data_IF_292775406133
#
_entry.id   IF_292775406133
#
_cell.length_a   1.000
_cell.length_b   1.000
_cell.length_c   1.000
_cell.angle_alpha   90.00
_cell.angle_beta   90.00
_cell.angle_gamma   90.00
#
_symmetry.space_group_name_H-M   'P 1'
#
loop_
_entity.id
_entity.type
_entity.pdbx_description
1 polymer ?
#
# COMPACT_ATOMS: atom_id res chain seq x y z
N UNK A 1 8.11 8.07 8.67
CA UNK A 1 7.86 6.85 9.40
C UNK A 1 7.84 7.95 11.15
N UNK A 2 7.55 7.31 11.86
CA UNK A 2 7.28 7.49 13.28
C UNK A 2 6.46 6.97 14.69
N UNK A 3 6.63 7.10 15.35
CA UNK A 3 5.74 6.59 16.70
C UNK A 3 4.80 7.27 17.07
N UNK A 4 3.45 7.18 17.40
CA UNK A 4 2.61 7.30 18.02
C UNK A 4 1.42 6.79 19.15
N UNK A 5 0.81 7.07 19.64
CA UNK A 5 -0.44 6.00 20.22
C UNK A 5 -1.63 6.02 20.16
N UNK A 6 -1.78 4.65 20.26
CA UNK A 6 -3.41 4.34 19.23
C UNK A 6 -3.71 3.45 20.81
N UNK A 7 -5.23 4.05 21.62
CA UNK A 7 -5.91 3.47 22.38
C UNK A 7 -4.39 3.10 23.75
N UNK A 8 -3.64 3.53 23.89
CA UNK A 8 -3.34 3.69 24.83
C UNK A 8 -1.81 2.91 24.57
N UNK A 9 -1.63 1.89 23.48
CA UNK A 9 -0.50 0.99 22.84
C UNK A 9 0.39 2.25 22.11
N UNK A 10 1.55 1.98 22.15
CA UNK A 10 2.55 2.37 21.38
C UNK A 10 2.40 2.06 20.17
N UNK A 11 2.63 2.47 18.89
CA UNK A 11 2.46 2.12 17.39
C UNK A 11 3.56 2.62 16.95
N UNK A 12 4.09 1.58 15.74
CA UNK A 12 4.58 2.19 14.29
C UNK A 12 3.91 2.59 13.14
N UNK A 13 4.15 4.04 13.07
CA UNK A 13 3.31 4.66 11.48
C UNK A 13 4.27 4.39 10.82
N UNK A 14 3.96 4.22 9.38
CA UNK A 14 4.76 4.29 8.17
C UNK A 14 3.33 4.70 7.07
N UNK A 15 3.67 6.13 6.53
CA UNK A 15 3.01 6.37 5.92
C UNK A 15 3.89 7.45 4.56
N UNK A 16 3.15 7.61 3.41
CA UNK A 16 3.11 8.19 2.30
C UNK A 16 3.35 9.78 2.41
N UNK A 17 4.21 10.45 1.71
CA UNK A 17 3.70 11.88 1.60
C UNK A 17 3.77 12.22 0.19
N UNK A 18 2.41 12.44 0.06
CA UNK A 18 2.06 13.00 -1.83
C UNK A 18 2.63 14.09 -2.28
N UNK A 19 2.83 15.07 -0.99
CA UNK A 19 3.14 16.53 -1.43
C UNK A 19 5.38 16.19 -1.76
N UNK A 20 5.81 15.21 -1.87
CA UNK A 20 6.75 14.75 -2.17
C UNK A 20 6.82 13.78 -3.18
N UNK A 21 7.16 13.47 -4.26
CA UNK A 21 7.19 12.99 -5.44
C UNK A 21 6.20 12.20 -5.90
N UNK A 22 5.14 12.62 -5.54
CA UNK A 22 3.47 12.52 -5.73
C UNK A 22 3.25 10.98 -4.30
N UNK A 23 4.21 10.87 -3.65
CA UNK A 23 4.02 9.38 -2.68
C UNK A 23 4.34 8.18 -3.33
N UNK A 24 5.42 8.74 -4.45
CA UNK A 24 5.83 7.32 -4.97
C UNK A 24 7.58 6.92 -3.91
N UNK A 25 7.37 5.49 -4.10
CA UNK A 25 8.69 4.90 -3.48
C UNK A 25 9.59 5.09 -4.02
N UNK A 26 10.91 5.93 -3.86
CA UNK A 26 12.10 5.41 -4.00
C UNK A 26 12.97 4.65 -3.49
N UNK A 27 14.51 4.63 -3.93
CA UNK A 27 15.04 3.60 -2.96
C UNK A 27 15.50 4.29 -1.89
N UNK A 28 15.50 5.82 -1.39
CA UNK A 28 15.60 6.03 -0.04
C UNK A 28 14.28 5.46 0.94
N UNK A 29 12.80 5.70 0.56
CA UNK A 29 11.52 5.57 1.33
C UNK A 29 11.56 4.11 1.55
N UNK A 30 11.74 3.54 0.74
CA UNK A 30 11.98 2.13 0.70
C UNK A 30 12.73 1.25 1.60
N UNK A 31 14.48 2.05 1.72
CA UNK A 31 15.04 1.73 2.61
C UNK A 31 14.78 1.80 4.02
N UNK A 32 14.24 3.13 4.30
CA UNK A 32 13.75 3.95 5.22
C UNK A 32 12.59 2.94 5.84
N UNK A 33 11.84 3.04 4.84
CA UNK A 33 10.42 2.08 5.75
C UNK A 33 10.81 0.78 5.91
N UNK A 34 11.60 0.26 5.08
CA UNK A 34 12.23 -1.42 5.75
C UNK A 34 12.80 -1.76 6.97
N UNK A 35 13.51 -1.03 6.81
CA UNK A 35 14.53 -0.53 8.53
C UNK A 35 14.04 -0.24 9.58
N UNK A 36 12.63 0.67 9.71
CA UNK A 36 11.85 0.79 10.49
C UNK A 36 10.96 -0.01 11.31
N UNK A 37 10.66 -0.84 9.53
CA UNK A 37 9.53 -1.76 9.58
C UNK A 37 10.41 -2.77 10.49
N UNK A 38 11.11 -3.45 10.43
CA UNK A 38 12.01 -4.09 11.08
C UNK A 38 12.63 -3.71 12.79
N UNK A 39 12.55 -2.70 13.01
CA UNK A 39 12.78 -1.80 14.12
C UNK A 39 11.87 -2.78 15.29
N UNK A 40 10.49 -2.03 14.57
CA UNK A 40 9.31 -2.60 15.19
C UNK A 40 8.73 -3.56 15.18
N UNK A 41 9.06 -4.39 14.63
CA UNK A 41 8.95 -5.75 14.63
C UNK A 41 10.13 -6.40 16.13
N UNK A 42 11.30 -5.94 15.94
CA UNK A 42 12.10 -6.56 16.65
C UNK A 42 11.88 -6.35 18.15
N UNK A 43 11.27 -5.42 18.32
CA UNK A 43 10.90 -4.59 20.12
C UNK A 43 9.04 -4.89 20.17
N UNK A 44 8.35 -5.77 19.18
CA UNK A 44 6.99 -6.11 19.62
C UNK A 44 6.33 -4.89 19.44
N UNK A 45 6.36 -3.67 18.75
CA UNK A 45 5.76 -2.40 18.30
C UNK A 45 4.67 -2.96 16.63
N UNK A 46 3.37 -2.97 17.35
CA UNK A 46 2.36 -3.22 16.41
C UNK A 46 2.52 -1.59 15.39
N UNK A 47 2.19 -2.45 13.89
CA UNK A 47 2.37 -1.35 12.47
C UNK A 47 1.01 -0.46 12.29
N UNK A 48 0.83 0.52 12.19
CA UNK A 48 -0.88 1.02 11.68
C UNK A 48 0.49 1.99 9.86
N UNK A 49 -0.15 1.48 9.34
CA UNK A 49 0.67 1.80 7.74
C UNK A 49 -0.67 2.57 6.96
N UNK A 50 -0.58 4.24 6.48
CA UNK A 50 -1.46 4.85 5.69
C UNK A 50 -1.00 4.67 4.32
N UNK A 51 -1.83 4.24 3.26
CA UNK A 51 -0.91 4.46 1.88
C UNK A 51 -1.72 5.40 0.84
N UNK A 52 -0.91 5.65 0.58
CA UNK A 52 -1.06 7.12 -0.43
C UNK A 52 -0.54 6.74 -2.09
N UNK A 53 -0.01 5.98 -2.37
CA UNK A 53 1.15 5.10 -3.38
C UNK A 53 1.11 5.14 -4.87
N UNK A 54 1.25 6.27 -5.47
CA UNK A 54 0.66 5.49 -7.06
C UNK A 54 1.73 4.52 -7.91
N UNK A 55 3.00 4.72 -7.20
CA UNK A 55 4.20 3.45 -7.91
C UNK A 55 5.24 3.33 -7.14
N UNK A 56 6.24 2.82 -7.72
CA UNK A 56 7.39 2.83 -7.44
C UNK A 56 8.49 4.14 -8.30
N UNK A 57 9.25 5.28 -7.83
CA UNK A 57 9.95 6.08 -8.87
C UNK A 57 10.28 5.45 -9.86
N UNK A 58 9.78 5.82 -11.08
CA UNK A 58 10.34 5.37 -12.39
C UNK A 58 11.39 6.44 -12.75
N UNK A 59 12.42 5.75 -13.66
CA UNK A 59 13.61 6.84 -14.34
C UNK A 59 15.36 5.80 -13.85
N UNK A 60 15.52 6.31 -15.16
CA UNK A 60 16.85 5.64 -14.75
C UNK A 60 18.02 5.77 -13.78
N UNK A 61 18.09 6.90 -13.41
CA UNK A 61 18.66 6.61 -11.98
C UNK A 61 18.27 5.89 -11.09
N UNK A 62 17.02 5.65 -10.71
CA UNK A 62 16.13 4.63 -9.64
C UNK A 62 16.52 2.99 -10.25
N UNK A 63 16.40 2.61 -11.68
CA UNK A 63 16.52 1.72 -12.26
C UNK A 63 18.11 0.88 -11.78
N UNK A 64 18.84 1.81 -12.48
CA UNK A 64 20.45 1.88 -12.11
C UNK A 64 20.85 1.66 -10.46
N UNK A 65 20.20 2.81 -9.91
CA UNK A 65 20.44 2.42 -8.57
C UNK A 65 20.24 1.49 -7.90
N UNK A 66 19.19 0.26 -8.31
CA UNK A 66 18.57 -0.86 -7.67
C UNK A 66 17.51 -0.93 -7.33
N UNK A 67 16.29 0.21 -7.72
CA UNK A 67 14.79 0.02 -6.99
C UNK A 67 14.11 -0.97 -6.64
N UNK A 68 14.45 -2.00 -7.53
CA UNK A 68 13.92 -3.20 -7.65
C UNK A 68 14.57 -3.86 -6.10
N UNK A 69 15.85 -4.39 -6.46
CA UNK A 69 16.16 -4.42 -4.57
C UNK A 69 15.83 -3.84 -3.83
N UNK A 70 16.07 -2.76 -3.51
CA UNK A 70 15.60 -1.75 -2.42
C UNK A 70 14.19 -1.84 -2.41
N UNK A 71 13.22 -1.77 -3.37
CA UNK A 71 11.87 -2.26 -2.90
C UNK A 71 11.62 -3.38 -2.34
N UNK A 72 11.89 -4.15 -3.02
CA UNK A 72 12.15 -5.99 -2.22
C UNK A 72 12.87 -5.81 -0.87
N UNK A 73 13.33 -4.86 -0.05
CA UNK A 73 13.96 -4.47 1.43
C UNK A 73 12.27 -4.29 2.16
N UNK A 74 11.53 -3.34 1.43
CA UNK A 74 10.48 -3.14 2.23
C UNK A 74 9.25 -4.57 2.36
N UNK A 75 9.14 -4.92 0.79
CA UNK A 75 8.40 -6.18 1.08
C UNK A 75 8.82 -7.08 1.74
N UNK A 76 10.01 -7.82 1.68
CA UNK A 76 10.39 -8.53 2.80
C UNK A 76 10.18 -8.35 4.39
N UNK A 77 10.42 -6.99 4.85
CA UNK A 77 10.35 -6.33 6.10
C UNK A 77 9.05 -6.58 6.78
N UNK A 78 7.58 -6.27 5.69
CA UNK A 78 6.49 -6.79 6.26
C UNK A 78 5.72 -7.86 5.87
N UNK A 79 6.04 -8.98 4.95
CA UNK A 79 5.87 -10.22 5.23
C UNK A 79 6.94 -10.91 6.29
N UNK A 80 7.81 -10.35 6.75
CA UNK A 80 8.47 -11.17 7.66
C UNK A 80 8.28 -10.83 9.08
N UNK A 81 7.89 -9.45 9.35
CA UNK A 81 7.15 -8.95 10.49
C UNK A 81 5.95 -9.69 10.87
N UNK A 82 6.30 -10.17 12.17
CA UNK A 82 5.17 -11.11 13.30
C UNK A 82 4.05 -9.75 14.39
N UNK A 83 4.30 -8.93 13.90
CA UNK A 83 3.60 -7.90 14.94
C UNK A 83 2.58 -8.04 14.46
N UNK A 84 1.54 -7.31 15.19
CA UNK A 84 0.36 -6.45 14.22
C UNK A 84 0.43 -5.66 13.14
N UNK A 85 -0.16 -5.90 12.16
CA UNK A 85 -0.12 -5.04 11.14
C UNK A 85 -1.66 -4.66 10.33
N UNK A 86 -1.66 -3.30 10.52
CA UNK A 86 -2.95 -2.35 9.97
C UNK A 86 -2.80 -1.46 9.09
N UNK A 87 -3.28 -1.51 8.12
CA UNK A 87 -3.56 -0.83 6.95
C UNK A 87 -4.60 -0.21 6.57
N UNK A 88 -4.48 1.31 6.40
CA UNK A 88 -5.21 1.89 5.60
C UNK A 88 -5.18 3.03 4.46
N UNK A 89 -5.95 2.30 3.21
CA UNK A 89 -5.37 3.12 2.10
C UNK A 89 -6.26 4.29 2.08
N UNK A 90 -5.79 5.41 1.98
CA UNK A 90 -6.44 6.59 2.04
C UNK A 90 -6.79 7.38 0.81
N UNK A 91 -5.81 6.95 -0.19
CA UNK A 91 -6.12 7.37 -1.99
C UNK A 91 -5.87 6.38 -2.82
N UNK A 92 -4.53 6.32 -3.32
CA UNK A 92 -3.83 5.62 -4.42
C UNK A 92 -3.41 4.60 -3.63
N UNK A 93 -3.19 3.26 -4.33
CA UNK A 93 -2.88 2.00 -3.41
C UNK A 93 -2.59 1.25 -5.06
N UNK A 94 -1.83 1.72 -5.68
CA UNK A 94 -1.29 1.27 -7.03
C UNK A 94 -0.24 0.39 -7.08
N UNK A 95 -0.22 -1.15 -7.81
CA UNK A 95 0.67 -1.97 -8.64
C UNK A 95 1.13 -2.45 -7.14
N UNK A 96 2.53 -3.16 -7.89
CA UNK A 96 3.74 -3.32 -6.57
C UNK A 96 3.98 -2.49 -5.47
N UNK A 97 4.17 -1.04 -5.71
CA UNK A 97 4.42 -0.06 -4.52
C UNK A 97 3.34 -0.39 -3.68
N UNK A 98 1.98 -0.50 -3.55
CA UNK A 98 1.00 -0.46 -2.94
C UNK A 98 1.20 -2.11 -1.93
N UNK A 99 1.24 -3.38 -3.34
CA UNK A 99 1.21 -4.89 -2.40
C UNK A 99 2.47 -4.48 -1.04
N UNK A 100 3.93 -3.67 -1.27
CA UNK A 100 4.69 -3.52 -0.35
C UNK A 100 5.22 -3.00 0.58
N UNK A 101 3.59 -2.22 0.47
CA UNK A 101 3.00 -1.37 1.68
C UNK A 101 2.18 -1.94 2.54
N UNK A 102 2.16 -3.24 3.69
CA UNK A 102 1.45 -3.97 4.67
C UNK A 102 0.27 -4.07 4.04
N UNK A 103 0.30 -4.41 2.54
CA UNK A 103 -1.07 -5.32 1.42
C UNK A 103 -1.53 -6.46 2.20
N UNK A 104 -2.78 -6.91 2.32
CA UNK A 104 -3.41 -8.35 2.02
C UNK A 104 -2.22 -9.27 1.76
N UNK A 105 -2.22 -8.92 0.40
CA UNK A 105 -1.20 -9.74 -0.51
C UNK A 105 0.31 -10.36 0.27
N UNK A 106 0.87 -9.51 1.28
CA UNK A 106 1.87 -9.84 1.91
C UNK A 106 1.62 -10.36 3.95
N UNK A 107 0.09 -10.09 3.94
CA UNK A 107 0.06 -11.06 5.16
C UNK A 107 -0.29 -9.68 6.29
N UNK A 108 -1.27 -8.60 5.53
CA UNK A 108 -1.77 -7.55 6.34
C UNK A 108 -3.17 -7.73 7.04
N UNK A 109 -2.49 -7.59 8.33
CA UNK A 109 -3.77 -8.47 9.81
C UNK A 109 -4.94 -7.75 9.24
N UNK A 110 -4.93 -6.48 9.40
CA UNK A 110 -6.45 -5.53 9.06
C UNK A 110 -6.18 -4.63 7.79
N UNK A 111 -6.64 -4.46 6.95
CA UNK A 111 -6.95 -3.71 5.74
C UNK A 111 -8.24 -2.77 5.43
N UNK A 112 -7.78 -1.57 5.43
CA UNK A 112 -9.06 -0.75 5.58
C UNK A 112 -9.15 0.44 4.17
N UNK A 113 -9.99 0.57 3.72
CA UNK A 113 -10.07 1.79 2.70
C UNK A 113 -11.19 2.76 3.43
N UNK A 114 -10.56 3.75 2.57
CA UNK A 114 -11.68 4.96 2.66
C UNK A 114 -12.56 4.78 1.19
N UNK A 115 -13.58 5.48 1.34
CA UNK A 115 -14.73 5.21 -0.50
C UNK A 115 -14.36 5.84 -0.86
N UNK A 116 -13.26 6.78 -0.99
CA UNK A 116 -12.43 7.66 -2.28
C UNK A 116 -11.09 7.25 -3.02
N UNK A 117 -10.72 6.07 -2.11
CA UNK A 117 -9.32 4.94 -2.26
C UNK A 117 -9.57 4.20 -4.10
N UNK A 118 -8.47 4.52 -4.53
CA UNK A 118 -8.33 3.74 -5.56
C UNK A 118 -7.57 2.47 -5.54
N UNK A 119 -7.76 1.58 -5.89
CA UNK A 119 -6.69 0.14 -5.87
C UNK A 119 -6.71 -0.22 -7.37
N UNK A 120 -5.62 -0.05 -7.87
CA UNK A 120 -5.94 -1.05 -8.84
C UNK A 120 -4.02 -1.37 -9.52
N UNK A 121 -3.98 -1.90 -10.81
CA UNK A 121 -2.43 -2.29 -11.19
C UNK A 121 -1.80 -1.25 -11.29
N UNK A 122 -2.53 -0.24 -12.16
CA UNK A 122 -2.25 1.39 -11.98
C UNK A 122 -3.07 2.18 -12.61
N UNK A 123 -2.55 3.32 -12.48
CA UNK A 123 -3.68 4.51 -12.75
C UNK A 123 -4.64 4.47 -13.85
N UNK A 124 -5.98 5.20 -14.04
CA UNK A 124 -6.77 4.67 -15.65
C UNK A 124 -6.36 5.41 -16.26
N UNK A 125 -5.54 6.36 -16.33
CA UNK A 125 -4.99 7.02 -17.30
C UNK A 125 -4.54 6.13 -18.45
N UNK A 126 -2.99 5.54 -17.55
CA UNK A 126 -2.32 4.77 -18.44
C UNK A 126 -3.28 3.10 -18.62
N UNK A 127 -3.91 2.95 -17.73
CA UNK A 127 -4.57 1.80 -18.29
C UNK A 127 -5.43 1.60 -19.65
N UNK A 128 -6.24 2.68 -19.78
CA UNK A 128 -7.64 3.15 -20.57
C UNK A 128 -6.12 3.48 -22.21
N UNK A 129 -5.34 3.88 -21.89
CA UNK A 129 -3.95 4.63 -23.12
C UNK A 129 -3.76 2.74 -23.62
N UNK A 130 -3.22 2.03 -22.73
CA UNK A 130 -2.94 0.31 -22.88
C UNK A 130 -4.05 0.13 -24.22
N UNK A 131 -5.19 -0.30 -22.89
CA UNK A 131 -6.08 -1.25 -23.34
C UNK A 131 -6.85 -0.76 -24.25
N UNK A 132 -7.18 1.04 -24.46
CA UNK A 132 -8.16 1.18 -25.80
C UNK A 132 -7.56 1.90 -26.43
N UNK A 133 -5.87 2.04 -26.55
CA UNK A 133 -5.31 2.82 -28.13
C UNK A 133 -5.92 2.81 -29.30
N UNK A 134 -6.77 1.67 -29.16
CA UNK A 134 -6.94 1.61 -30.86
C UNK A 134 -8.57 2.04 -31.84
N UNK A 135 -9.15 2.01 -30.10
CA UNK A 135 -10.75 2.60 -30.26
C UNK A 135 -10.20 4.11 -29.68
N UNK A 136 -9.45 4.31 -28.63
CA UNK A 136 -9.40 6.03 -28.79
C UNK A 136 -8.91 6.50 -30.13
N UNK A 137 -8.00 6.05 -31.03
CA UNK A 137 -7.36 6.56 -32.16
C UNK A 137 -8.30 6.49 -33.38
N UNK A 138 -9.83 5.80 -33.43
CA UNK A 138 -10.24 5.78 -34.56
C UNK A 138 -11.79 6.37 -33.92
N UNK A 139 -11.80 7.02 -32.78
CA UNK A 139 -12.82 8.31 -32.01
C UNK A 139 -12.94 9.56 -33.05
N UNK A 140 -13.90 10.16 -33.72
CA UNK A 140 -14.12 11.67 -34.06
C UNK A 140 -13.73 12.52 -32.80
N UNK A 141 -13.56 12.07 -31.47
CA UNK A 141 -13.05 12.75 -30.81
C UNK A 141 -12.07 11.95 -29.82
N UNK A 142 -10.90 11.95 -29.95
CA UNK A 142 -10.45 11.06 -28.83
C UNK A 142 -10.13 11.69 -27.84
N UNK A 143 -10.27 12.35 -26.99
CA UNK A 143 -10.28 13.14 -25.79
C UNK A 143 -10.99 13.08 -24.99
N UNK A 144 -12.19 13.40 -25.51
CA UNK A 144 -13.40 12.88 -24.88
C UNK A 144 -13.42 11.20 -25.04
N UNK A 145 -13.58 10.50 -26.06
CA UNK A 145 -13.86 8.92 -25.82
C UNK A 145 -12.39 8.64 -24.26
N UNK A 146 -11.32 9.25 -24.35
CA UNK A 146 -9.79 8.95 -23.17
C UNK A 146 -11.23 9.43 -22.04
N UNK A 147 -11.08 10.69 -22.06
CA UNK A 147 -11.95 10.85 -20.64
C UNK A 147 -13.03 10.06 -20.56
N UNK A 148 -13.77 9.90 -20.72
CA UNK A 148 -15.56 8.48 -21.27
C UNK A 148 -15.01 7.21 -20.37
N UNK A 149 -13.48 6.94 -21.24
CA UNK A 149 -12.94 5.39 -20.87
C UNK A 149 -12.41 5.32 -19.43
N UNK A 150 -11.51 6.95 -18.97
CA UNK A 150 -11.17 6.39 -17.91
C UNK A 150 -12.11 6.88 -16.74
N UNK A 151 -12.89 7.34 -16.40
CA UNK A 151 -14.51 7.72 -15.80
C UNK A 151 -14.70 5.91 -15.34
N UNK A 152 -15.34 5.48 -16.79
CA UNK A 152 -15.78 4.16 -17.13
C UNK A 152 -14.69 3.17 -16.13
N UNK A 153 -13.49 3.07 -16.44
CA UNK A 153 -12.49 2.53 -15.35
C UNK A 153 -12.48 2.51 -14.04
N UNK A 154 -12.37 3.74 -13.75
CA UNK A 154 -12.53 3.83 -12.36
C UNK A 154 -13.54 3.60 -11.98
N UNK A 155 -14.78 3.61 -11.96
CA UNK A 155 -15.93 3.38 -11.60
C UNK A 155 -16.40 2.08 -11.37
N UNK A 156 -15.63 1.11 -12.65
CA UNK A 156 -15.56 -0.10 -12.52
C UNK A 156 -14.32 -1.16 -11.50
N UNK A 157 -13.55 -0.62 -12.04
CA UNK A 157 -11.92 -1.39 -11.44
C UNK A 157 -11.03 -0.80 -10.51
N UNK A 158 -10.89 0.58 -10.40
CA UNK A 158 -9.82 1.48 -9.21
C UNK A 158 -11.06 1.65 -8.43
N UNK A 159 -11.89 1.14 -7.42
CA UNK A 159 -12.56 1.38 -6.67
C UNK A 159 -12.33 0.74 -5.23
N UNK A 160 -12.44 0.74 -4.20
CA UNK A 160 -12.51 0.03 -2.76
C UNK A 160 -13.51 -1.52 -2.95
N UNK A 161 -14.64 -0.99 -3.30
CA UNK A 161 -15.98 -1.84 -2.82
C UNK A 161 -15.10 -2.96 -3.79
N UNK A 162 -14.81 -2.96 -4.90
CA UNK A 162 -14.34 -3.74 -5.84
C UNK A 162 -13.54 -4.89 -5.23
N UNK A 163 -12.30 -3.66 -4.53
CA UNK A 163 -11.02 -4.80 -4.25
C UNK A 163 -12.19 -5.76 -2.66
N UNK A 164 -12.77 -4.85 -1.70
CA UNK A 164 -13.38 -5.25 -0.77
C UNK A 164 -14.03 -6.42 -1.20
N UNK A 165 -14.31 -6.71 -2.31
CA UNK A 165 -15.85 -8.04 -2.98
C UNK A 165 -15.06 -9.33 -3.15
N UNK A 166 -13.35 -9.07 -3.37
CA UNK A 166 -12.80 -9.96 -3.86
C UNK A 166 -11.81 -10.11 -2.79
N UNK A 167 -12.00 -9.80 -1.37
CA UNK A 167 -10.84 -10.05 -0.13
C UNK A 167 -10.07 -9.40 -0.21
N UNK A 168 -9.46 -8.53 -0.94
CA UNK A 168 -8.28 -7.74 -0.73
C UNK A 168 -8.61 -6.75 0.70
N UNK A 169 -9.21 -6.33 1.10
CA UNK A 169 -10.03 -5.37 2.35
C UNK A 169 -10.81 -5.77 3.04
N UNK A 170 -10.90 -5.69 4.14
CA UNK A 170 -11.64 -6.34 5.45
C UNK A 170 -12.84 -5.48 5.63
N UNK A 171 -12.71 -3.82 5.52
CA UNK A 171 -13.87 -2.73 5.35
C UNK A 171 -13.22 -1.60 4.57
N UNK A 172 -14.62 -0.73 4.31
CA UNK A 172 -14.53 0.24 3.77
C UNK A 172 -15.20 1.55 4.22
N UNK A 173 -14.73 1.94 5.16
CA UNK A 173 -14.65 3.06 6.53
C UNK A 173 -14.26 4.82 5.83
N UNK A 174 -15.88 5.50 7.07
CA UNK A 174 -15.56 7.24 7.00
C UNK A 174 -14.03 7.33 7.42
N UNK A 175 -13.65 7.78 6.86
CA UNK A 175 -12.09 8.78 7.49
C UNK A 175 -11.93 8.90 9.14
N UNK A 176 -13.74 9.56 9.31
CA UNK A 176 -13.88 9.79 10.32
C UNK A 176 -13.89 8.45 11.88
N UNK A 177 -14.25 7.73 11.24
CA UNK A 177 -14.40 6.23 11.78
C UNK A 177 -12.78 5.60 12.14
N UNK A 178 -11.65 6.07 11.22
CA UNK A 178 -10.71 5.48 11.21
C UNK A 178 -9.68 5.24 12.61
N UNK A 179 -9.53 6.17 13.17
CA UNK A 179 -9.17 6.29 14.82
C UNK A 179 -10.31 5.01 15.67
N UNK A 180 -11.28 4.94 15.99
CA UNK A 180 -11.87 3.85 16.25
C UNK A 180 -11.69 2.41 15.93
N UNK A 181 -11.95 2.37 14.67
CA UNK A 181 -11.70 0.84 13.98
C UNK A 181 -10.45 0.23 14.48
N UNK A 182 -9.16 1.36 14.06
CA UNK A 182 -7.46 1.02 14.18
C UNK A 182 -7.69 0.48 15.22
N UNK A 183 -8.26 1.13 16.38
CA UNK A 183 -8.13 1.16 17.86
C UNK A 183 -8.53 -0.41 18.03
N UNK A 184 -9.85 -0.58 17.75
CA UNK A 184 -10.83 -1.60 17.95
C UNK A 184 -9.65 -3.15 17.52
N UNK A 185 -9.57 -2.83 16.19
CA UNK A 185 -8.68 -3.92 15.52
C UNK A 185 -7.29 -4.07 16.04
N UNK A 186 -6.38 -3.49 16.88
CA UNK A 186 -5.33 -3.22 17.55
C UNK A 186 -5.95 -4.21 18.75
N UNK A 187 -6.51 -3.42 19.40
CA UNK A 187 -6.83 -4.54 20.64
C UNK A 187 -6.97 -5.75 20.38
N UNK A 188 -7.84 -6.25 19.05
CA UNK A 188 -8.34 -8.04 19.01
C UNK A 188 -6.88 -8.33 18.63
N UNK A 189 -5.90 -7.93 18.16
CA UNK A 189 -4.61 -8.10 17.36
C UNK A 189 -3.56 -8.45 18.57
N UNK A 190 -3.71 -7.60 19.60
CA UNK A 190 -2.89 -7.66 20.64
C UNK A 190 -2.03 -8.70 21.10
N UNK A 191 -2.57 -10.11 21.09
CA UNK A 191 -2.23 -11.38 21.55
C UNK A 191 -2.14 -11.99 20.23
N UNK A 192 -1.51 -11.24 19.11
CA UNK A 192 -1.49 -12.63 17.95
C UNK A 192 -0.29 -12.81 18.12
N UNK A 193 -0.14 -14.05 17.83
CA UNK A 193 1.39 -15.22 18.07
C UNK A 193 1.48 -15.66 16.52
N UNK A 194 2.55 -15.54 15.72
CA UNK A 194 2.97 -16.15 14.49
C UNK A 194 4.10 -16.96 15.02
N UNK A 195 3.79 -18.37 15.00
CA UNK A 195 5.55 -19.04 14.68
C UNK A 195 5.92 -19.26 13.24
N UNK A 196 7.05 -19.04 13.11
CA UNK A 196 7.62 -19.47 11.81
C UNK A 196 8.46 -20.43 11.92
N UNK A 197 9.23 -20.66 10.94
CA UNK A 197 10.22 -21.73 10.84
C UNK A 197 11.48 -21.48 11.28
N UNK A 198 11.88 -22.52 12.15
CA UNK A 198 13.43 -21.99 12.93
C UNK A 198 14.35 -21.76 11.69
N UNK A 199 15.14 -20.06 12.12
CA UNK A 199 16.28 -20.29 10.97
C UNK A 199 16.73 -18.93 12.06
N UNK A 200 18.68 -19.42 11.29
CA UNK A 200 19.45 -18.18 11.94
C UNK A 200 19.13 -16.89 12.12
N UNK A 201 18.84 -16.64 10.88
CA UNK A 201 18.37 -14.79 10.64
C UNK A 201 17.50 -14.40 9.62
N UNK A 202 16.75 -13.76 9.17
CA UNK A 202 16.08 -13.67 7.80
C UNK A 202 17.10 -13.25 6.88
N UNK A 203 16.97 -13.54 5.59
CA UNK A 203 17.90 -13.42 4.58
C UNK A 203 17.17 -11.97 3.49
N UNK A 204 17.51 -11.20 4.16
CA UNK A 204 16.53 -9.45 3.42
C UNK A 204 17.65 -9.12 2.37
N UNK A 205 16.78 -8.78 1.03
CA UNK A 205 18.16 -8.29 -0.19
C UNK A 205 18.74 -7.34 0.17
N UNK A 206 20.11 -7.56 0.12
CA UNK A 206 21.17 -6.23 0.07
C UNK A 206 21.17 -5.24 -0.84
#
# INVERSE_FOLDING_TARGET
VGFARLGGHTIGVVANQPNFLAGCLDIDASVKAARFVRFCDSFNIPLLTFVDVPGFLPGASQEWGGIIRHGAKLLYAYAEATVPKLTVITRKAYGGAYDVMSSKHIRGDYNVAWPSAQLAVMGAEGAVQIIHRRRIASSGNPEQERERLVDDYEDTFANPYRAASLGYLDDVIQPSETRIVMAKALGALLEKEEVRPARKHGNIPL
#
